data_IF_337558701967
#
_entry.id   IF_337558701967
#
_cell.length_a   1.000
_cell.length_b   1.000
_cell.length_c   1.000
_cell.angle_alpha   90.00
_cell.angle_beta   90.00
_cell.angle_gamma   90.00
#
_symmetry.space_group_name_H-M   'P 1'
#
loop_
_entity.id
_entity.type
_entity.pdbx_description
1 polymer ?
#
# COMPACT_ATOMS: atom_id res chain seq x y z
N UNK A 1 15.04 -7.53 7.82
CA UNK A 1 14.60 -6.56 8.57
C UNK A 1 13.44 -6.33 6.94
N UNK A 2 12.26 -5.75 8.15
CA UNK A 2 10.40 -6.26 7.78
C UNK A 2 10.49 -4.53 7.41
N UNK A 3 10.35 -4.13 6.52
CA UNK A 3 10.87 -2.56 5.69
C UNK A 3 9.06 -2.19 5.79
N UNK A 4 7.76 -2.79 5.53
CA UNK A 4 6.71 -2.44 5.10
C UNK A 4 5.72 -2.31 6.66
N UNK A 5 6.18 -3.31 8.00
CA UNK A 5 6.27 -3.04 9.44
C UNK A 5 4.72 -3.44 9.62
N UNK A 6 3.81 -4.09 8.57
CA UNK A 6 2.38 -4.92 8.21
C UNK A 6 2.90 -6.05 7.50
N UNK A 7 2.00 -6.89 7.18
CA UNK A 7 1.75 -8.18 6.30
C UNK A 7 0.79 -7.30 5.26
N UNK A 8 1.23 -7.43 3.86
CA UNK A 8 -0.05 -7.00 2.86
C UNK A 8 -0.33 -7.86 2.29
N UNK A 9 -1.69 -7.59 1.73
CA UNK A 9 -2.64 -8.93 1.24
C UNK A 9 -2.50 -8.99 -0.21
N UNK A 10 -2.23 -9.93 -0.82
CA UNK A 10 -2.23 -10.41 -2.29
C UNK A 10 -3.26 -11.04 -2.68
N UNK A 11 -4.04 -10.92 -3.66
CA UNK A 11 -4.63 -11.34 -4.46
C UNK A 11 -4.37 -12.17 -5.63
N UNK A 12 -4.88 -13.46 -6.05
CA UNK A 12 -4.77 -14.20 -7.31
C UNK A 12 -5.46 -13.22 -8.54
N UNK A 13 -4.71 -12.64 -9.74
CA UNK A 13 -4.96 -12.36 -10.77
C UNK A 13 -5.35 -12.96 -11.74
N UNK A 14 -4.44 -13.99 -11.98
CA UNK A 14 -4.49 -14.77 -13.73
C UNK A 14 -3.25 -15.71 -13.53
N UNK A 15 -3.43 -16.86 -14.43
CA UNK A 15 -2.34 -17.51 -15.12
C UNK A 15 -1.61 -16.95 -15.95
N UNK A 16 -0.45 -17.12 -16.02
CA UNK A 16 0.53 -16.29 -16.85
C UNK A 16 1.23 -17.55 -17.91
N UNK A 17 1.62 -17.56 -19.11
CA UNK A 17 2.56 -18.22 -19.78
C UNK A 17 4.11 -17.13 -19.55
N UNK A 18 4.97 -17.27 -19.30
CA UNK A 18 6.84 -17.20 -19.30
C UNK A 18 7.56 -17.92 -19.33
N UNK A 19 8.38 -17.49 -20.91
CA UNK A 19 9.54 -18.48 -20.82
C UNK A 19 9.19 -20.22 -20.93
N UNK A 20 7.79 -20.55 -21.38
CA UNK A 20 7.36 -21.67 -21.52
C UNK A 20 7.00 -22.04 -20.56
N UNK A 21 6.80 -21.85 -18.56
CA UNK A 21 6.47 -22.09 -17.96
C UNK A 21 5.01 -21.34 -17.45
N UNK A 22 3.90 -22.23 -17.22
CA UNK A 22 2.98 -21.51 -16.46
C UNK A 22 3.07 -21.09 -14.78
N UNK A 23 2.64 -19.99 -14.56
CA UNK A 23 3.03 -19.08 -13.09
C UNK A 23 1.37 -18.76 -13.39
N UNK A 24 1.53 -17.95 -11.59
CA UNK A 24 -0.12 -17.82 -11.53
C UNK A 24 0.53 -16.29 -10.92
N UNK A 25 -0.24 -14.83 -11.53
CA UNK A 25 0.19 -13.71 -11.55
C UNK A 25 -1.11 -13.00 -10.37
N UNK A 26 -0.24 -13.02 -8.75
CA UNK A 26 -0.81 -11.87 -8.25
C UNK A 26 -0.32 -10.83 -7.75
N UNK A 27 -1.68 -10.05 -7.41
CA UNK A 27 -1.14 -8.35 -7.38
C UNK A 27 -1.61 -8.15 -5.81
N UNK A 28 -1.20 -7.11 -5.22
CA UNK A 28 -1.57 -6.31 -3.72
C UNK A 28 -2.98 -6.03 -3.95
N UNK A 29 -3.27 -6.29 -2.72
CA UNK A 29 -5.44 -6.05 -2.57
C UNK A 29 -5.29 -4.19 -2.62
N UNK A 30 -6.61 -4.07 -3.33
CA UNK A 30 -6.54 -2.92 -4.14
C UNK A 30 -6.18 -1.77 -2.71
N UNK A 31 -7.60 -2.55 -0.94
CA UNK A 31 -6.78 -2.28 -0.17
C UNK A 31 -5.77 -2.25 0.94
N UNK A 32 -4.83 -3.04 0.59
CA UNK A 32 -3.54 -3.43 0.75
C UNK A 32 -2.91 -2.01 2.63
N UNK A 33 -3.10 -0.77 2.15
CA UNK A 33 -2.82 0.41 2.65
C UNK A 33 -3.65 1.00 3.47
N UNK A 34 -5.08 0.39 3.28
CA UNK A 34 -6.49 1.10 3.88
C UNK A 34 -6.30 0.55 5.25
N UNK A 35 -7.09 1.33 6.26
CA UNK A 35 -7.25 1.23 7.78
C UNK A 35 -7.80 0.18 7.45
N UNK A 36 -8.85 -0.31 6.77
CA UNK A 36 -9.68 -1.54 6.91
C UNK A 36 -9.32 -2.59 6.91
N UNK A 37 -8.09 -2.94 5.89
CA UNK A 37 -7.60 -3.86 6.04
C UNK A 37 -7.22 -4.58 7.36
N UNK A 38 -7.56 -6.05 7.02
CA UNK A 38 -6.97 -6.83 8.21
C UNK A 38 -5.98 -7.01 9.06
N UNK A 39 -4.91 -6.75 8.48
CA UNK A 39 -3.47 -6.89 8.63
C UNK A 39 -3.40 -4.73 9.26
N UNK A 40 -3.93 -4.28 9.06
CA UNK A 40 -3.53 -2.62 9.58
C UNK A 40 -3.99 -3.01 10.89
N UNK A 41 -2.78 -1.76 11.47
CA UNK A 41 -2.45 -1.89 13.06
C UNK A 41 -4.31 -0.66 13.10
N UNK A 42 -4.76 -0.61 14.40
CA UNK A 42 -5.49 -0.06 14.81
C UNK A 42 -4.71 1.76 15.27
N UNK A 43 -6.00 2.61 14.60
CA UNK A 43 -4.99 3.93 14.78
C UNK A 43 -6.09 4.72 16.15
N UNK A 44 -5.35 5.27 16.66
CA UNK A 44 -6.41 6.15 18.01
C UNK A 44 -6.59 7.47 18.26
N UNK A 45 -5.34 7.90 17.57
CA UNK A 45 -4.92 9.76 17.18
C UNK A 45 -4.34 9.95 15.90
N UNK A 46 -4.37 10.79 15.46
CA UNK A 46 -3.69 11.47 14.00
C UNK A 46 -3.53 10.59 13.13
N UNK A 47 -4.73 9.51 12.65
CA UNK A 47 -4.76 8.51 11.83
C UNK A 47 -4.58 9.08 10.53
N UNK A 48 -3.64 8.66 9.99
CA UNK A 48 -3.83 8.86 8.36
C UNK A 48 -4.47 8.87 7.49
N UNK A 49 -5.01 9.32 6.29
CA UNK A 49 -6.04 9.32 5.14
C UNK A 49 -5.40 7.33 4.51
N UNK A 50 -6.87 6.89 3.92
CA UNK A 50 -6.40 5.86 3.45
C UNK A 50 -5.78 5.78 2.32
N UNK A 51 -4.65 4.94 2.08
CA UNK A 51 -4.04 4.70 0.68
C UNK A 51 -2.47 4.95 1.36
N UNK A 52 -2.62 5.39 3.03
CA UNK A 52 -1.19 5.90 3.50
C UNK A 52 -0.90 4.88 4.84
N UNK A 53 0.40 4.44 5.19
CA UNK A 53 0.78 3.79 6.18
C UNK A 53 2.13 4.09 7.24
N UNK A 54 1.72 4.56 7.87
CA UNK A 54 3.12 5.11 9.21
C UNK A 54 3.55 3.95 9.85
N UNK A 55 5.12 4.34 9.43
CA UNK A 55 6.03 3.15 9.45
C UNK A 55 6.83 3.67 10.77
N UNK A 56 6.72 4.85 11.22
CA UNK A 56 7.59 5.44 12.78
C UNK A 56 7.46 4.97 13.36
N UNK A 57 7.02 4.02 13.96
CA UNK A 57 6.98 2.67 15.20
C UNK A 57 8.11 1.51 15.15
N UNK A 58 8.18 1.38 13.43
CA UNK A 58 9.55 0.66 13.05
C UNK A 58 10.68 0.79 12.82
N UNK A 59 10.79 2.13 12.50
CA UNK A 59 11.78 3.36 11.92
C UNK A 59 12.24 4.02 12.30
N UNK A 60 12.74 3.77 13.70
CA UNK A 60 13.66 4.46 14.83
C UNK A 60 12.85 5.83 15.02
N UNK A 61 11.61 5.49 14.99
CA UNK A 61 10.84 7.09 15.01
C UNK A 61 10.82 7.79 14.32
N UNK A 62 11.39 8.22 13.05
CA UNK A 62 11.38 8.50 11.86
C UNK A 62 9.82 8.98 11.58
N UNK A 63 9.48 10.06 10.76
CA UNK A 63 8.61 10.14 10.43
C UNK A 63 7.93 9.89 8.43
N UNK A 64 8.08 8.53 8.63
CA UNK A 64 8.23 8.09 7.57
C UNK A 64 6.83 7.17 7.54
N UNK A 65 6.00 7.73 6.19
CA UNK A 65 4.80 7.24 5.74
C UNK A 65 5.02 6.35 4.51
N UNK A 66 4.63 4.96 4.22
CA UNK A 66 4.52 4.70 3.10
C UNK A 66 3.09 5.15 2.30
N UNK A 67 3.18 4.18 0.91
CA UNK A 67 2.14 4.64 -0.31
C UNK A 67 2.15 3.99 -0.84
N UNK A 68 1.30 3.36 -1.89
CA UNK A 68 1.56 3.12 -3.41
C UNK A 68 2.40 4.41 -4.05
N UNK A 69 2.97 3.77 -5.70
CA UNK A 69 3.51 4.62 -6.15
C UNK A 69 2.42 6.07 -6.45
N UNK A 70 2.84 6.97 -7.16
CA UNK A 70 2.05 8.45 -7.25
C UNK A 70 0.85 7.81 -6.78
N UNK A 71 1.05 7.77 -5.12
CA UNK A 71 -0.03 7.56 -4.79
C UNK A 71 -1.60 7.16 -5.02
N UNK A 72 -0.87 6.06 -5.77
CA UNK A 72 -2.04 5.11 -6.26
C UNK A 72 -3.08 4.48 -5.04
N UNK A 73 -4.41 4.85 -5.62
CA UNK A 73 -5.60 4.11 -4.06
C UNK A 73 -5.24 5.28 -2.82
N UNK A 74 -4.43 6.11 -2.69
CA UNK A 74 -4.48 7.16 -2.11
C UNK A 74 -6.10 8.03 -2.30
N UNK A 75 -7.35 8.96 -1.11
CA UNK A 75 -8.28 9.27 -1.56
C UNK A 75 -7.76 10.57 -2.74
N UNK A 76 -8.68 10.59 -3.56
CA UNK A 76 -8.30 11.68 -4.73
C UNK A 76 -8.43 13.03 -3.85
N UNK A 77 -8.91 13.39 -2.85
CA UNK A 77 -8.93 15.08 -2.16
C UNK A 77 -7.77 15.01 -1.47
N UNK A 78 -6.75 13.78 -0.83
CA UNK A 78 -5.65 13.94 -0.34
C UNK A 78 -4.54 13.85 -1.92
N UNK A 79 -4.44 13.64 -3.34
CA UNK A 79 -3.56 13.24 -4.01
C UNK A 79 -3.95 14.88 -4.76
N UNK A 80 -5.20 15.70 -4.40
CA UNK A 80 -5.01 16.87 -5.09
C UNK A 80 -3.70 17.68 -4.22
N UNK A 81 -3.32 17.49 -3.05
CA UNK A 81 -2.81 18.47 -2.52
C UNK A 81 -1.28 18.02 -3.19
N UNK A 82 -0.89 17.50 -4.17
CA UNK A 82 0.31 17.11 -4.73
C UNK A 82 0.12 17.61 -6.30
N UNK A 83 0.90 17.85 -6.92
CA UNK A 83 0.92 18.05 -8.09
C UNK A 83 2.30 17.36 -9.10
N UNK A 84 2.23 16.88 -9.98
CA UNK A 84 2.93 15.93 -10.80
C UNK A 84 2.90 14.28 -10.58
N UNK A 85 2.18 14.17 -9.66
CA UNK A 85 1.75 12.59 -9.70
C UNK A 85 0.78 12.29 -10.59
N UNK A 86 0.99 10.88 -11.13
CA UNK A 86 0.13 10.05 -11.87
C UNK A 86 -0.03 8.84 -11.68
N UNK A 87 -0.87 8.58 -11.06
CA UNK A 87 -1.50 7.31 -10.84
C UNK A 87 -1.28 6.44 -11.97
N UNK A 88 -1.08 5.12 -12.02
CA UNK A 88 -1.50 4.17 -13.08
C UNK A 88 -1.36 2.65 -12.33
N UNK A 89 -2.69 2.49 -12.84
CA UNK A 89 -2.98 0.97 -11.66
C UNK A 89 -2.42 -0.56 -12.67
#
# INVERSE_FOLDING_TARGET
>A
RKQACRTYPFTFLEEVKSHGVNLYRFMMDKNAFNKTSRYACECTKNCLPDGFVDISSCYYGFPITLSKPHFLDVDPANQAHYRGFSPDP
#
